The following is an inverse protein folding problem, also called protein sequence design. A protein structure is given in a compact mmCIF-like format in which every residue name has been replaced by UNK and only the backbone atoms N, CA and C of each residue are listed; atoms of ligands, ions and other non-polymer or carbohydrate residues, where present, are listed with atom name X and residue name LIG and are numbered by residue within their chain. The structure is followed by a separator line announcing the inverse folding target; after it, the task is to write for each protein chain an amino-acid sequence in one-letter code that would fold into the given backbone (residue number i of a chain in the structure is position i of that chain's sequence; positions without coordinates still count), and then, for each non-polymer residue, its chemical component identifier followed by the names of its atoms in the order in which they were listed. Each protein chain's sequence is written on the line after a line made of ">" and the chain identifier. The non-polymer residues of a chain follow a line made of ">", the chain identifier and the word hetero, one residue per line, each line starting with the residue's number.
data_IF_642824931884
#
_entry.id   IF_642824931884
#
_cell.length_a   1.000
_cell.length_b   1.000
_cell.length_c   1.000
_cell.angle_alpha   90.00
_cell.angle_beta   90.00
_cell.angle_gamma   90.00
#
_symmetry.space_group_name_H-M   'P 1'
#
loop_
_entity.id
_entity.type
_entity.pdbx_description
1 polymer ?
#
# COMPACT_ATOMS: atom_id res chain seq x y z
N UNK A 1 -12.37 17.67 10.04
CA UNK A 1 -11.12 15.92 9.55
C UNK A 1 -11.58 16.06 11.42
N UNK A 2 -10.59 16.44 11.86
CA UNK A 2 -10.85 15.92 13.49
C UNK A 2 -12.56 15.55 14.05
N UNK A 3 -13.19 16.19 13.77
CA UNK A 3 -14.50 15.97 14.19
C UNK A 3 -15.18 14.86 13.65
N UNK A 4 -14.78 14.17 12.26
CA UNK A 4 -15.15 13.22 12.05
C UNK A 4 -14.65 11.98 12.18
N UNK A 5 -13.46 12.05 12.95
CA UNK A 5 -12.57 11.31 13.41
C UNK A 5 -12.94 10.78 14.70
N UNK A 6 -13.19 12.04 15.24
CA UNK A 6 -13.58 11.98 16.70
C UNK A 6 -15.32 11.67 16.50
N UNK A 7 -15.72 11.11 16.23
CA UNK A 7 -17.29 10.99 15.61
C UNK A 7 -16.88 9.09 16.10
N UNK A 8 -16.15 8.46 15.81
CA UNK A 8 -15.82 6.91 15.40
C UNK A 8 -16.53 6.76 14.04
N UNK A 9 -17.23 7.47 13.32
CA UNK A 9 -17.77 7.12 11.86
C UNK A 9 -17.12 6.71 10.83
N UNK A 10 -15.73 6.40 10.95
CA UNK A 10 -14.63 6.49 9.94
C UNK A 10 -13.89 5.71 10.01
N UNK A 11 -13.46 4.66 9.20
CA UNK A 11 -12.35 3.70 9.46
C UNK A 11 -11.18 3.93 8.85
N UNK A 12 -11.66 4.35 7.83
CA UNK A 12 -10.85 5.09 6.67
C UNK A 12 -10.64 6.62 6.32
N UNK A 13 -9.80 7.46 6.30
CA UNK A 13 -9.34 8.89 5.30
C UNK A 13 -8.34 9.10 5.01
N UNK A 14 -8.48 9.30 3.86
CA UNK A 14 -7.13 10.02 2.58
C UNK A 14 -7.34 11.26 2.45
N UNK A 15 -5.98 11.74 2.42
CA UNK A 15 -5.79 13.53 2.67
C UNK A 15 -4.57 13.30 1.54
N UNK A 16 -5.54 13.61 -0.27
CA UNK A 16 -4.87 13.67 -1.08
C UNK A 16 -4.92 15.60 -1.44
N UNK A 17 -3.75 16.07 -1.51
CA UNK A 17 -2.48 15.78 -0.65
C UNK A 17 -2.16 16.44 0.39
N UNK A 18 -1.18 16.51 1.15
CA UNK A 18 -0.31 17.30 2.03
C UNK A 18 -0.05 18.23 1.34
N UNK A 19 0.79 18.25 0.26
CA UNK A 19 1.26 20.04 -0.68
C UNK A 19 -0.05 20.74 -1.13
N UNK A 20 -1.20 20.15 -1.12
CA UNK A 20 -2.34 21.11 -1.12
C UNK A 20 -3.12 21.68 0.49
N UNK A 21 -2.34 21.24 1.36
CA UNK A 21 -2.98 21.75 2.85
C UNK A 21 -1.99 23.47 2.80
N UNK A 22 -2.55 23.89 1.92
CA UNK A 22 -2.25 25.93 2.43
C UNK A 22 -2.87 26.40 3.50
N UNK A 23 -2.24 26.93 4.49
CA UNK A 23 -2.52 27.46 5.43
C UNK A 23 -3.62 28.84 5.06
N UNK A 24 -4.23 29.54 6.00
CA UNK A 24 -5.07 30.53 6.04
C UNK A 24 -4.29 31.44 5.12
N UNK A 25 -3.75 32.25 6.17
CA UNK A 25 -3.17 33.34 5.93
C UNK A 25 -1.78 33.22 4.43
N UNK A 26 -1.73 32.09 3.97
CA UNK A 26 -1.01 32.13 2.64
C UNK A 26 -1.86 32.69 1.66
N UNK A 27 -4.07 32.06 1.70
CA UNK A 27 -4.38 32.33 0.58
C UNK A 27 -4.80 33.54 0.84
N UNK A 28 -4.99 34.08 2.28
CA UNK A 28 -5.36 35.71 2.52
C UNK A 28 -4.15 36.65 2.08
N UNK A 29 -2.92 36.15 2.07
CA UNK A 29 -1.87 37.33 1.33
C UNK A 29 -1.47 37.29 -0.07
N UNK A 30 -0.60 38.25 0.07
CA UNK A 30 0.22 38.45 -1.76
C UNK A 30 0.97 37.49 -2.31
N UNK A 31 0.77 37.42 -3.22
CA UNK A 31 2.12 36.48 -3.89
C UNK A 31 3.30 37.32 -3.92
N UNK A 32 4.26 36.75 -3.07
CA UNK A 32 5.70 36.94 -2.99
C UNK A 32 5.63 37.28 -1.03
N UNK A 33 4.94 37.38 -0.59
CA UNK A 33 4.48 37.37 0.91
C UNK A 33 5.32 36.37 1.83
N UNK A 34 6.10 36.32 2.49
CA UNK A 34 7.34 35.31 3.12
C UNK A 34 6.62 35.16 4.30
N UNK A 35 6.03 33.99 4.15
CA UNK A 35 4.80 32.38 5.11
C UNK A 35 6.22 31.70 5.47
N UNK A 36 7.06 32.03 6.03
CA UNK A 36 8.67 30.45 6.22
C UNK A 36 7.88 29.64 7.18
N UNK A 37 7.64 28.10 6.61
CA UNK A 37 7.99 27.33 7.32
C UNK A 37 6.09 27.24 8.31
N UNK A 38 5.08 27.87 7.80
CA UNK A 38 3.62 28.11 7.98
C UNK A 38 3.47 26.68 7.91
N UNK A 39 3.25 26.26 6.92
CA UNK A 39 2.69 24.78 6.67
C UNK A 39 3.35 23.84 7.13
N UNK A 40 4.35 23.49 7.78
CA UNK A 40 4.93 22.99 8.93
C UNK A 40 4.57 22.76 10.24
N UNK A 41 4.56 23.78 10.40
CA UNK A 41 4.07 24.64 11.62
C UNK A 41 2.42 23.89 11.99
N UNK A 42 1.85 24.40 11.15
CA UNK A 42 0.22 23.79 10.69
C UNK A 42 -0.08 22.31 10.89
N UNK A 43 1.36 21.66 9.98
CA UNK A 43 1.35 20.17 10.35
C UNK A 43 1.56 19.46 11.22
N UNK A 44 2.17 20.47 12.06
CA UNK A 44 2.90 19.91 13.48
C UNK A 44 1.83 20.18 14.78
N UNK A 45 1.65 20.82 14.48
CA UNK A 45 0.22 21.23 15.56
C UNK A 45 -1.32 20.30 14.81
N UNK A 46 -1.55 20.12 14.04
CA UNK A 46 -2.57 19.43 13.42
C UNK A 46 -2.27 17.77 13.49
N UNK A 47 -1.12 17.14 13.29
CA UNK A 47 -1.01 16.00 13.41
C UNK A 47 -0.71 15.43 14.89
N UNK A 48 -0.13 16.34 16.11
CA UNK A 48 -0.44 16.34 17.12
C UNK A 48 -1.90 15.88 18.19
N UNK A 49 -3.13 16.87 17.04
CA UNK A 49 -3.75 16.74 17.91
C UNK A 49 -4.99 15.46 17.49
N UNK A 50 -4.87 15.00 16.15
CA UNK A 50 -5.27 13.95 15.47
C UNK A 50 -4.77 12.78 15.48
N UNK A 51 -3.35 12.34 15.86
CA UNK A 51 -2.88 11.10 16.40
C UNK A 51 -3.40 10.36 17.34
N UNK A 52 -3.85 11.44 18.45
CA UNK A 52 -4.45 10.52 19.47
C UNK A 52 -6.38 10.04 19.16
N UNK A 53 -6.85 10.87 18.63
CA UNK A 53 -8.04 10.48 17.93
C UNK A 53 -8.25 9.68 17.19
N UNK A 54 -6.87 9.73 16.18
CA UNK A 54 -6.74 8.17 15.61
C UNK A 54 -7.45 7.06 15.91
N UNK A 55 -6.01 6.79 17.08
CA UNK A 55 -5.86 5.80 18.02
C UNK A 55 -7.27 5.39 18.40
N UNK A 56 -8.23 6.61 19.45
CA UNK A 56 -9.26 5.79 19.48
C UNK A 56 -10.45 5.48 19.45
N UNK A 57 -10.42 6.19 17.79
CA UNK A 57 -11.64 5.85 17.08
C UNK A 57 -10.96 4.70 15.96
N UNK A 58 -10.35 4.07 16.18
CA UNK A 58 -9.57 3.36 15.67
C UNK A 58 -10.08 3.45 13.80
N UNK A 59 -9.33 4.73 13.34
CA UNK A 59 -9.87 5.41 12.19
C UNK A 59 -8.03 5.38 11.77
N UNK A 60 -8.03 4.52 9.91
CA UNK A 60 -6.97 4.78 9.84
C UNK A 60 -6.48 5.96 8.82
N UNK A 61 -5.61 7.11 9.06
CA UNK A 61 -5.62 8.09 8.03
C UNK A 61 -4.21 7.82 6.79
N UNK A 62 -4.20 7.79 5.69
CA UNK A 62 -3.53 8.14 4.50
C UNK A 62 -3.20 9.57 3.95
N UNK A 63 -2.02 9.68 4.35
CA UNK A 63 -1.50 11.16 3.87
C UNK A 63 -0.84 10.68 2.46
N UNK A 64 -1.68 11.53 1.36
CA UNK A 64 -0.48 11.32 0.20
C UNK A 64 0.45 12.52 0.14
N UNK A 65 1.56 12.60 0.00
CA UNK A 65 2.42 13.38 -0.37
C UNK A 65 3.42 13.16 -1.78
N UNK A 66 4.28 14.49 -2.09
CA UNK A 66 4.67 14.95 -3.25
C UNK A 66 6.07 15.04 -2.74
N UNK A 67 7.11 14.61 -3.97
CA UNK A 67 8.75 14.93 -3.71
C UNK A 67 8.57 16.59 -4.08
N UNK A 68 9.74 16.77 -3.22
CA UNK A 68 10.34 18.13 -3.69
C UNK A 68 11.91 18.02 -3.67
N UNK A 69 12.76 18.79 -4.46
CA UNK A 69 14.06 18.99 -4.39
C UNK A 69 14.50 19.92 -3.29
N UNK A 70 15.69 19.52 -2.43
CA UNK A 70 16.04 20.55 -1.73
C UNK A 70 17.34 21.68 -2.17
N UNK A 71 16.83 22.87 -2.40
CA UNK A 71 17.68 23.21 -3.50
C UNK A 71 19.05 23.35 -2.24
N UNK A 72 20.49 23.03 -2.48
CA UNK A 72 21.74 23.64 -1.81
C UNK A 72 22.17 22.28 -1.33
N UNK A 73 21.75 20.80 -1.21
CA UNK A 73 22.17 19.79 -0.74
C UNK A 73 23.26 19.02 -1.45
N UNK A 74 24.71 18.97 -1.49
CA UNK A 74 25.55 18.58 -2.26
C UNK A 74 26.11 17.11 -2.44
N UNK A 75 25.33 16.83 -0.59
CA UNK A 75 25.46 15.51 -0.36
C UNK A 75 24.26 14.70 0.80
N UNK A 76 24.29 13.42 -0.30
CA UNK A 76 23.20 12.54 -0.09
C UNK A 76 21.76 12.58 -0.87
N UNK A 77 20.45 12.24 -0.76
CA UNK A 77 19.20 12.53 -1.25
C UNK A 77 19.04 13.69 -1.51
N UNK A 78 18.59 14.77 -2.14
CA UNK A 78 18.08 15.83 -2.40
C UNK A 78 16.56 16.11 -2.33
N UNK A 79 15.71 14.90 -2.25
CA UNK A 79 14.48 14.26 -2.15
C UNK A 79 14.17 14.99 -0.91
N UNK A 80 12.81 15.85 -0.72
CA UNK A 80 12.13 16.09 0.73
C UNK A 80 10.89 15.88 -0.04
N UNK A 81 10.03 16.00 1.56
CA UNK A 81 8.65 15.89 0.96
C UNK A 81 7.80 16.94 1.93
N UNK A 82 7.02 17.52 1.51
CA UNK A 82 6.33 18.57 1.83
C UNK A 82 5.02 18.69 2.83
N UNK A 83 5.29 19.98 3.95
CA UNK A 83 4.56 19.88 5.50
C UNK A 83 5.73 19.36 6.75
N UNK A 84 7.02 19.62 5.58
CA UNK A 84 7.72 19.60 6.99
C UNK A 84 8.13 18.37 7.58
N UNK A 85 8.63 18.27 8.93
CA UNK A 85 9.36 16.79 9.37
C UNK A 85 8.25 16.51 10.23
N UNK A 86 7.32 16.60 10.83
CA UNK A 86 6.18 15.96 11.53
C UNK A 86 5.68 14.74 10.78
N UNK A 87 5.03 14.67 10.11
CA UNK A 87 4.19 13.68 9.11
C UNK A 87 5.59 12.70 8.94
N UNK A 88 7.00 12.77 8.98
CA UNK A 88 7.30 11.77 9.12
C UNK A 88 7.55 11.09 9.99
N UNK A 89 7.65 11.36 11.51
CA UNK A 89 7.45 11.24 12.60
C UNK A 89 6.40 10.72 13.07
N UNK A 90 5.61 11.40 12.86
CA UNK A 90 4.00 10.82 13.48
C UNK A 90 3.51 9.46 12.11
N UNK A 91 3.79 9.62 11.09
CA UNK A 91 3.14 8.12 10.42
C UNK A 91 3.91 6.89 10.97
N UNK A 92 3.12 5.52 11.45
CA UNK A 92 3.05 4.39 11.47
C UNK A 92 4.19 3.50 10.82
N UNK A 93 3.46 3.92 9.21
CA UNK A 93 4.17 3.27 7.81
C UNK A 93 4.33 4.49 6.94
N UNK A 94 5.39 4.59 6.27
CA UNK A 94 5.83 5.29 5.22
C UNK A 94 6.07 4.27 3.84
N UNK A 95 5.74 4.50 2.93
CA UNK A 95 5.65 3.78 1.48
C UNK A 95 6.10 5.21 0.01
N UNK A 96 7.26 4.97 0.12
CA UNK A 96 8.01 5.21 -1.47
C UNK A 96 7.18 4.94 -2.76
N UNK A 97 6.47 4.73 -3.49
CA UNK A 97 6.28 4.60 -4.69
C UNK A 97 6.65 5.42 -5.43
N UNK A 98 7.26 4.19 -7.01
CA UNK A 98 7.82 4.89 -7.89
C UNK A 98 7.57 3.61 -8.76
N UNK A 99 7.18 4.29 -10.06
CA UNK A 99 6.78 3.90 -11.25
C UNK A 99 8.41 3.50 -11.93
N UNK A 100 8.55 1.70 -12.46
CA UNK A 100 10.08 1.35 -12.64
C UNK A 100 10.01 1.31 -14.11
N UNK A 101 8.88 1.00 -14.91
CA UNK A 101 9.04 0.76 -16.59
C UNK A 101 7.15 0.80 -16.82
N UNK A 102 7.00 1.21 -18.29
CA UNK A 102 5.73 1.26 -18.85
C UNK A 102 5.47 0.14 -18.97
N UNK A 103 4.36 -0.21 -19.01
CA UNK A 103 3.46 -1.20 -19.46
C UNK A 103 2.88 -1.25 -21.00
N UNK A 104 3.54 -1.96 -22.08
CA UNK A 104 2.90 -1.97 -23.53
C UNK A 104 2.22 -2.90 -24.24
N UNK A 105 1.52 -2.66 -24.48
CA UNK A 105 0.63 -3.71 -25.23
C UNK A 105 0.86 -3.13 -27.28
N UNK A 106 1.83 -4.21 -28.05
CA UNK A 106 2.06 -2.92 -29.22
C UNK A 106 2.70 -1.99 -29.01
N UNK A 107 2.25 -0.57 -30.02
CA UNK A 107 2.72 0.83 -29.46
C UNK A 107 2.14 1.58 -28.55
N UNK A 108 0.82 0.66 -27.63
CA UNK A 108 -0.03 1.50 -26.56
C UNK A 108 0.45 1.40 -25.42
N UNK A 109 0.39 2.58 -24.56
CA UNK A 109 0.76 2.13 -23.49
C UNK A 109 -0.24 2.11 -22.25
N UNK A 110 -0.51 0.67 -21.65
CA UNK A 110 -1.29 -0.08 -20.99
C UNK A 110 -1.40 -0.09 -19.69
N UNK A 111 -0.15 0.27 -18.78
CA UNK A 111 -0.41 0.58 -17.60
C UNK A 111 1.44 0.71 -17.13
N UNK A 112 1.44 0.49 -15.99
CA UNK A 112 2.91 0.82 -15.47
C UNK A 112 3.26 -0.31 -14.03
N UNK A 113 4.05 -0.72 -14.50
CA UNK A 113 5.16 -1.53 -13.24
C UNK A 113 5.90 -0.54 -12.52
N UNK A 114 4.89 -0.86 -10.91
CA UNK A 114 5.21 0.26 -9.46
C UNK A 114 5.69 -1.04 -9.41
N UNK A 115 7.10 -0.15 -8.04
CA UNK A 115 7.35 -0.34 -7.33
C UNK A 115 7.02 0.41 -5.86
N UNK A 116 6.73 -0.18 -4.94
CA UNK A 116 6.42 0.42 -3.55
C UNK A 116 7.52 -0.22 -2.59
N UNK A 117 8.28 0.85 -1.91
CA UNK A 117 9.25 0.73 -0.83
C UNK A 117 8.86 0.99 0.56
N UNK A 118 8.94 -0.05 1.45
CA UNK A 118 8.52 0.45 2.85
C UNK A 118 9.73 1.22 3.62
N UNK A 119 9.33 2.49 3.66
CA UNK A 119 11.19 3.13 4.36
C UNK A 119 10.67 3.49 5.76
N UNK A 120 9.27 3.41 6.20
CA UNK A 120 9.40 3.71 7.59
C UNK A 120 8.13 2.15 7.66
N UNK A 121 8.33 1.25 9.01
CA UNK A 121 7.56 0.67 9.80
C UNK A 121 7.27 0.38 10.78
N UNK A 122 6.42 0.69 11.99
CA UNK A 122 6.35 0.06 13.10
C UNK A 122 5.86 -0.69 13.87
N UNK A 123 5.21 -1.61 12.80
CA UNK A 123 4.50 -2.83 13.03
C UNK A 123 4.99 -3.91 12.76
N UNK A 124 6.11 -3.93 12.00
CA UNK A 124 6.73 -4.74 11.26
C UNK A 124 8.32 -4.80 10.97
N UNK A 125 9.24 -5.52 10.31
CA UNK A 125 10.46 -5.13 9.90
C UNK A 125 9.95 -4.33 8.33
N UNK A 126 10.75 -3.21 8.41
CA UNK A 126 10.91 -1.86 7.17
C UNK A 126 11.91 -2.42 6.09
N UNK A 127 11.68 -1.60 4.91
CA UNK A 127 12.40 -1.68 3.97
C UNK A 127 12.49 -2.67 3.26
N UNK A 128 10.88 -3.99 3.38
CA UNK A 128 10.82 -4.63 1.77
C UNK A 128 10.21 -3.44 1.07
N UNK A 129 9.98 -4.58 -0.32
CA UNK A 129 9.72 -3.94 -1.17
C UNK A 129 8.61 -4.59 -1.83
N UNK A 130 7.28 -3.98 -2.60
CA UNK A 130 6.29 -5.01 -2.88
C UNK A 130 6.48 -4.47 -4.27
N UNK A 131 6.67 -5.11 -5.65
CA UNK A 131 6.31 -4.86 -6.92
C UNK A 131 5.10 -5.33 -7.89
N UNK A 132 4.32 -4.01 -8.48
CA UNK A 132 3.00 -4.82 -9.30
C UNK A 132 2.83 -3.88 -10.04
N UNK A 133 1.72 -4.32 -11.02
CA UNK A 133 1.41 -3.42 -12.60
C UNK A 133 0.05 -2.93 -11.96
N UNK A 134 0.20 -1.47 -12.19
CA UNK A 134 -1.35 -0.44 -12.54
C UNK A 134 -1.26 -0.76 -13.64
N UNK A 135 -2.79 -1.06 -14.44
CA UNK A 135 -3.18 -1.00 -15.56
C UNK A 135 -4.13 0.13 -15.39
N UNK A 136 -4.36 1.05 -16.57
CA UNK A 136 -5.27 2.04 -16.68
C UNK A 136 -6.53 1.66 -16.80
N UNK A 137 -7.01 2.41 -16.54
CA UNK A 137 -8.52 2.14 -16.13
C UNK A 137 -9.22 0.69 -15.79
N UNK A 138 -8.19 0.12 -14.82
CA UNK A 138 -8.76 -1.60 -13.97
C UNK A 138 -7.79 -0.73 -12.82
N UNK A 139 -6.73 -0.32 -12.91
CA UNK A 139 -6.41 -0.06 -11.26
C UNK A 139 -4.67 -1.14 -11.17
N UNK A 140 -4.57 -1.81 -9.65
CA UNK A 140 -3.67 -2.77 -9.13
C UNK A 140 -4.12 -4.16 -9.76
N UNK A 141 -3.32 -4.44 -10.75
CA UNK A 141 -3.42 -6.01 -10.79
C UNK A 141 -3.22 -7.34 -9.90
N UNK A 142 -4.06 -7.67 -9.35
CA UNK A 142 -4.45 -8.71 -8.58
C UNK A 142 -3.67 -9.75 -8.79
N UNK A 143 -4.21 -10.41 -10.41
CA UNK A 143 -3.66 -11.19 -11.05
C UNK A 143 -2.14 -11.42 -11.56
N UNK A 144 -2.18 -10.62 -12.18
CA UNK A 144 -0.34 -9.94 -12.39
C UNK A 144 0.00 -10.21 -11.14
N UNK A 145 -0.25 -9.75 -9.73
CA UNK A 145 0.55 -9.82 -8.29
C UNK A 145 0.90 -11.63 -7.89
N UNK A 146 -0.61 -12.09 -7.91
CA UNK A 146 -0.62 -13.58 -7.76
C UNK A 146 0.79 -14.43 -8.80
N UNK A 147 0.77 -14.12 -10.00
CA UNK A 147 1.08 -15.03 -10.98
C UNK A 147 2.68 -14.71 -10.43
N UNK A 148 3.01 -13.38 -10.46
CA UNK A 148 4.75 -12.62 -9.95
C UNK A 148 4.97 -13.45 -8.26
N UNK A 149 3.85 -13.51 -7.89
CA UNK A 149 4.22 -13.97 -5.99
C UNK A 149 4.30 -15.45 -6.01
N UNK A 150 3.62 -15.74 -7.23
CA UNK A 150 3.41 -17.71 -7.39
C UNK A 150 4.47 -18.17 -7.61
N UNK A 151 5.33 -17.97 -8.64
CA UNK A 151 6.32 -17.64 -8.91
C UNK A 151 7.55 -17.97 -8.51
N UNK A 152 7.36 -16.31 -7.64
CA UNK A 152 8.45 -16.86 -6.83
C UNK A 152 8.46 -18.00 -5.43
N UNK A 153 7.50 -17.82 -5.44
CA UNK A 153 7.25 -18.98 -3.92
C UNK A 153 7.33 -20.08 -4.76
N UNK A 154 7.30 -20.31 -6.24
CA UNK A 154 7.08 -22.07 -6.42
C UNK A 154 6.22 -22.94 -6.57
N UNK A 155 4.62 -21.69 -6.16
CA UNK A 155 3.26 -22.71 -6.21
C UNK A 155 3.23 -22.82 -8.38
N UNK A 156 3.49 -21.24 -8.36
CA UNK A 156 3.24 -21.41 -10.17
C UNK A 156 4.58 -22.17 -10.91
N UNK A 157 4.34 -22.78 -11.39
CA UNK A 157 6.10 -22.95 -12.20
C UNK A 157 5.84 -22.05 -14.00
N UNK A 158 7.24 -21.92 -13.82
CA UNK A 158 7.22 -21.50 -15.37
C UNK A 158 8.41 -22.01 -15.84
N UNK A 159 8.15 -22.21 -17.45
CA UNK A 159 8.74 -23.25 -18.01
C UNK A 159 8.84 -22.49 -19.49
N UNK A 160 9.99 -21.51 -19.66
CA UNK A 160 10.21 -20.44 -20.87
C UNK A 160 9.65 -19.47 -20.94
N UNK A 161 8.29 -19.94 -21.72
CA UNK A 161 6.99 -18.44 -21.73
C UNK A 161 5.76 -18.86 -21.05
N UNK A 162 5.53 -20.14 -20.77
CA UNK A 162 4.66 -20.86 -20.07
C UNK A 162 4.61 -21.19 -19.00
N UNK A 163 3.39 -20.31 -17.94
CA UNK A 163 2.93 -20.57 -16.99
C UNK A 163 1.95 -21.65 -16.35
N UNK A 164 2.02 -22.34 -15.54
CA UNK A 164 1.54 -23.86 -15.39
C UNK A 164 1.37 -23.59 -13.57
N UNK A 165 0.08 -24.47 -13.40
CA UNK A 165 -0.62 -24.31 -11.82
C UNK A 165 -0.81 -25.77 -11.68
N UNK A 166 0.38 -26.70 -10.93
CA UNK A 166 -0.27 -27.97 -10.20
C UNK A 166 -0.06 -28.64 -12.28
N UNK A 167 -1.59 -29.07 -12.67
CA UNK A 167 -1.63 -29.58 -14.29
C UNK A 167 -2.29 -28.57 -15.09
N UNK A 168 -2.51 -27.36 -14.34
CA UNK A 168 -3.41 -26.58 -15.55
C UNK A 168 -2.36 -25.54 -16.94
N UNK A 169 -2.58 -25.58 -17.29
CA UNK A 169 -1.83 -24.51 -18.57
C UNK A 169 -2.03 -23.36 -18.16
N UNK A 170 -1.81 -22.05 -17.09
CA UNK A 170 -2.69 -21.00 -17.25
C UNK A 170 -1.75 -20.13 -18.31
N UNK A 171 -1.52 -20.21 -19.02
CA UNK A 171 -1.18 -19.64 -20.82
C UNK A 171 0.22 -19.32 -20.63
N UNK A 172 0.31 -19.01 -22.16
CA UNK A 172 1.78 -18.21 -22.82
C UNK A 172 1.43 -17.26 -22.12
N UNK A 173 2.80 -16.41 -21.42
CA UNK A 173 2.78 -15.23 -21.27
C UNK A 173 2.26 -14.80 -20.53
N UNK A 174 2.84 -13.63 -19.69
CA UNK A 174 2.41 -13.30 -18.08
C UNK A 174 0.59 -12.65 -18.55
N UNK A 175 0.38 -11.69 -19.27
CA UNK A 175 -0.69 -11.63 -19.94
C UNK A 175 -1.87 -12.67 -20.06
N UNK A 176 -1.60 -13.50 -20.97
CA UNK A 176 -2.53 -14.80 -21.33
C UNK A 176 -2.76 -15.17 -20.14
N UNK A 177 -1.73 -15.59 -18.86
CA UNK A 177 -1.91 -16.33 -17.28
C UNK A 177 -3.07 -15.30 -16.87
N UNK A 178 -2.47 -13.40 -16.66
CA UNK A 178 -3.93 -13.27 -16.17
C UNK A 178 -4.74 -12.80 -16.68
N UNK A 179 -5.20 -13.14 -17.78
CA UNK A 179 -6.28 -12.89 -18.42
C UNK A 179 -6.92 -14.70 -18.00
N UNK A 180 -6.30 -15.45 -18.22
CA UNK A 180 -7.03 -16.73 -17.68
C UNK A 180 -7.65 -16.94 -15.99
N UNK A 181 -6.39 -16.53 -15.03
CA UNK A 181 -6.90 -16.29 -13.64
C UNK A 181 -8.22 -14.98 -13.71
N UNK A 182 -8.41 -13.98 -14.31
CA UNK A 182 -9.45 -12.88 -13.96
C UNK A 182 -10.83 -13.95 -14.59
N UNK A 183 -10.82 -14.78 -15.61
CA UNK A 183 -11.80 -15.63 -16.42
C UNK A 183 -12.30 -16.86 -15.16
N UNK A 184 -11.07 -17.40 -14.25
CA UNK A 184 -10.75 -17.96 -13.16
C UNK A 184 -10.73 -17.93 -11.46
N UNK A 185 -11.84 -17.10 -11.35
CA UNK A 185 -11.62 -16.09 -10.03
C UNK A 185 -11.48 -17.42 -8.58
N UNK A 186 -11.94 -18.83 -8.31
CA UNK A 186 -11.46 -19.76 -7.93
C UNK A 186 -10.13 -19.97 -7.82
N UNK A 187 -9.87 -20.66 -8.77
CA UNK A 187 -8.13 -20.70 -9.11
C UNK A 187 -7.32 -19.65 -8.73
N UNK A 188 -7.77 -18.29 -9.19
CA UNK A 188 -6.87 -17.31 -8.44
C UNK A 188 -7.04 -17.17 -6.85
N UNK A 189 -8.37 -17.57 -5.88
CA UNK A 189 -8.22 -17.34 -4.83
C UNK A 189 -7.51 -18.39 -3.98
N UNK A 190 -7.54 -19.44 -4.56
CA UNK A 190 -6.55 -20.73 -4.57
C UNK A 190 -5.25 -20.75 -4.13
N UNK A 191 -5.33 -19.93 -5.67
CA UNK A 191 -3.45 -19.84 -5.35
C UNK A 191 -3.48 -18.62 -4.37
N UNK A 192 -3.92 -17.46 -4.05
CA UNK A 192 -3.76 -16.61 -3.38
C UNK A 192 -3.72 -17.04 -2.26
N UNK A 193 -4.78 -18.28 -1.66
CA UNK A 193 -4.40 -18.65 -0.45
C UNK A 193 -2.86 -19.00 0.27
N UNK A 194 -2.48 -20.40 -0.86
CA UNK A 194 -1.44 -20.90 -0.79
C UNK A 194 -0.17 -19.64 -0.86
N UNK A 195 -0.61 -18.73 -1.79
CA UNK A 195 0.62 -17.62 -1.31
C UNK A 195 0.65 -17.22 -0.13
N UNK A 196 -0.45 -17.07 0.61
CA UNK A 196 -0.33 -16.23 1.82
C UNK A 196 0.03 -16.82 3.33
N UNK A 197 -0.28 -18.49 2.76
CA UNK A 197 0.05 -19.46 4.04
C UNK A 197 1.52 -19.58 3.77
N UNK A 198 2.81 -19.41 2.74
CA UNK A 198 3.67 -19.24 2.64
C UNK A 198 4.36 -18.10 3.43
N UNK A 199 3.89 -17.20 3.43
CA UNK A 199 4.35 -15.43 3.92
C UNK A 199 3.91 -14.98 5.56
N UNK A 200 2.88 -15.90 5.69
CA UNK A 200 2.31 -16.35 7.19
C UNK A 200 3.13 -17.46 7.91
N UNK A 201 3.61 -17.33 9.28
CA UNK A 201 3.93 -18.32 9.53
C UNK A 201 3.17 -19.05 10.10
N UNK A 202 2.38 -20.23 9.28
CA UNK A 202 1.93 -21.19 10.22
C UNK A 202 2.18 -21.63 11.41
N UNK A 203 1.56 -20.96 12.56
CA UNK A 203 1.33 -21.83 13.49
C UNK A 203 0.06 -21.68 13.77
N UNK A 204 -1.66 -22.28 13.33
CA UNK A 204 -2.17 -22.81 13.77
C UNK A 204 -2.09 -23.84 14.52
N UNK A 205 -1.96 -23.41 15.82
CA UNK A 205 -1.92 -24.99 16.17
C UNK A 205 -3.41 -25.89 16.46
N UNK A 206 -2.60 -26.93 15.99
CA UNK A 206 -4.12 -28.00 15.81
C UNK A 206 -5.02 -28.58 17.01
N UNK A 207 -4.42 -28.45 18.12
CA UNK A 207 -4.67 -28.45 19.27
C UNK A 207 -5.54 -27.66 19.74
N UNK A 208 -5.38 -26.08 19.37
CA UNK A 208 -6.14 -25.17 19.82
C UNK A 208 -7.45 -24.75 19.42
N UNK A 209 -7.63 -25.42 18.24
CA UNK A 209 -8.69 -25.96 17.35
C UNK A 209 -9.65 -26.56 17.78
N UNK A 210 -8.84 -27.76 18.16
CA UNK A 210 -9.95 -28.76 18.63
C UNK A 210 -10.38 -28.78 20.18
N UNK A 211 -9.19 -28.17 21.05
CA UNK A 211 -9.88 -27.37 22.21
C UNK A 211 -11.04 -26.28 22.08
N UNK A 212 -11.37 -25.69 20.79
CA UNK A 212 -12.21 -24.90 20.79
C UNK A 212 -13.38 -25.22 20.26
N UNK A 213 -13.47 -26.08 19.46
CA UNK A 213 -14.33 -26.99 19.00
C UNK A 213 -14.66 -28.11 20.04
N UNK A 214 -14.36 -28.38 20.91
CA UNK A 214 -14.65 -29.34 22.03
C UNK A 214 -15.05 -28.10 23.26
N UNK A 215 -15.23 -27.35 23.10
CA UNK A 215 -15.50 -25.80 24.48
C UNK A 215 -16.45 -25.02 23.57
N UNK A 216 -16.61 -25.34 22.52
CA UNK A 216 -18.44 -24.74 22.03
C UNK A 216 -19.69 -26.16 21.70
N UNK A 217 -18.86 -27.23 21.73
CA UNK A 217 -20.28 -28.06 21.61
C UNK A 217 -20.73 -28.61 22.55
N UNK A 218 -20.12 -27.77 24.34
CA UNK A 218 -20.65 -27.88 25.55
C UNK A 218 -22.07 -26.75 25.96
N UNK A 219 -22.02 -26.03 24.94
CA UNK A 219 -22.97 -24.75 24.98
C UNK A 219 -24.20 -24.80 24.40
N UNK A 220 -25.47 -25.66 24.64
CA UNK A 220 -26.69 -25.67 24.71
C UNK A 220 -26.99 -24.33 25.29
N UNK A 221 -28.02 -23.83 24.78
CA UNK A 221 -28.97 -22.31 25.54
C UNK A 221 -29.49 -22.48 26.55
#
# INVERSE_FOLDING_TARGET
>A
MDMLIRSGALDLVVVDSVAALVPRAEIEGEMGDSHMGLQARLMSQALRKITGALHQSKTTAIFINQLREKIGVFFGSPETTTGGKALKFYASVRLDIRRIETLKDGQDAVGNRTRVKVVKNKMAPPFKQAEFDIIYGTGISREGSLIDLGVDVGIVKKSGAWYTYEADQLGQGKENARTFLIDNPDLANEIEAKIRAHFVPIEVDADLIAAIDEATAEVDF
#
